data_IF_476076430823
#
_entry.id   IF_476076430823
#
_cell.length_a   1.000
_cell.length_b   1.000
_cell.length_c   1.000
_cell.angle_alpha   90.00
_cell.angle_beta   90.00
_cell.angle_gamma   90.00
#
_symmetry.space_group_name_H-M   'P 1'
#
loop_
_entity.id
_entity.type
_entity.pdbx_description
1 polymer ?
#
# COMPACT_ATOMS: atom_id res chain seq x y z
N UNK A 1 -7.96 -26.14 -17.43
CA UNK A 1 -9.19 -25.85 -17.66
C UNK A 1 -8.77 -24.34 -18.93
N UNK A 2 -9.04 -24.78 -20.25
CA UNK A 2 -9.10 -23.14 -20.90
C UNK A 2 -9.79 -22.41 -20.51
N UNK A 3 -9.57 -21.18 -19.86
CA UNK A 3 -10.84 -20.04 -19.41
C UNK A 3 -10.97 -19.66 -20.26
N UNK A 4 -11.81 -19.66 -21.58
CA UNK A 4 -12.48 -18.59 -22.67
C UNK A 4 -12.60 -17.09 -22.11
N UNK A 5 -11.86 -15.96 -22.01
CA UNK A 5 -11.86 -15.05 -21.83
C UNK A 5 -13.14 -14.46 -22.49
N UNK A 6 -14.22 -14.04 -22.04
CA UNK A 6 -15.43 -13.63 -22.26
C UNK A 6 -14.99 -12.08 -23.68
N UNK A 7 -15.27 -12.50 -24.54
CA UNK A 7 -15.09 -11.41 -25.25
C UNK A 7 -15.92 -10.19 -25.05
N UNK A 8 -15.30 -9.42 -24.96
CA UNK A 8 -16.12 -8.35 -24.97
C UNK A 8 -16.64 -7.17 -25.98
N UNK A 9 -18.30 -7.09 -25.81
CA UNK A 9 -18.96 -6.39 -26.50
C UNK A 9 -18.88 -4.92 -26.64
N UNK A 10 -19.00 -4.46 -28.46
CA UNK A 10 -18.68 -3.10 -28.18
C UNK A 10 -19.91 -2.45 -27.14
N UNK A 11 -21.14 -2.93 -27.43
CA UNK A 11 -22.42 -2.44 -26.37
C UNK A 11 -21.99 -2.45 -24.90
N UNK A 12 -21.12 -3.54 -24.27
CA UNK A 12 -20.40 -3.66 -23.07
C UNK A 12 -19.57 -2.13 -22.73
N UNK A 13 -18.64 -1.66 -24.12
CA UNK A 13 -17.86 -0.91 -23.99
C UNK A 13 -18.98 0.88 -23.72
N UNK A 14 -19.96 0.92 -24.52
CA UNK A 14 -20.85 1.55 -24.45
C UNK A 14 -20.84 1.79 -23.07
N UNK A 15 -21.56 1.12 -22.23
CA UNK A 15 -22.06 1.07 -21.03
C UNK A 15 -21.15 1.59 -20.38
N UNK A 16 -19.76 1.03 -20.26
CA UNK A 16 -18.67 1.42 -19.45
C UNK A 16 -18.11 2.94 -19.38
N UNK A 17 -18.44 3.36 -21.33
CA UNK A 17 -18.45 4.65 -21.44
C UNK A 17 -18.81 5.64 -20.99
N UNK A 18 -20.12 5.30 -20.93
CA UNK A 18 -21.41 6.23 -19.96
C UNK A 18 -20.84 6.07 -18.52
N UNK A 19 -20.39 4.93 -18.02
CA UNK A 19 -19.89 5.22 -16.53
C UNK A 19 -18.48 5.82 -16.22
N UNK A 20 -17.97 6.57 -16.99
CA UNK A 20 -16.39 7.23 -17.08
C UNK A 20 -15.41 5.96 -16.98
N UNK A 21 -15.58 4.53 -17.51
CA UNK A 21 -14.40 3.72 -17.73
C UNK A 21 -14.30 3.60 -18.86
N UNK A 22 -13.12 4.07 -20.09
CA UNK A 22 -12.53 4.26 -20.80
C UNK A 22 -12.63 2.59 -21.44
N UNK A 23 -12.27 2.07 -22.65
CA UNK A 23 -12.03 0.87 -23.34
C UNK A 23 -10.98 0.20 -22.81
N UNK A 24 -9.87 1.19 -22.56
CA UNK A 24 -8.47 0.07 -22.01
C UNK A 24 -8.45 -0.14 -20.60
N UNK A 25 -9.24 0.41 -19.46
CA UNK A 25 -9.73 -0.08 -18.52
C UNK A 25 -10.56 -1.02 -18.48
N UNK A 26 -11.48 -1.15 -19.11
CA UNK A 26 -12.17 -2.30 -19.53
C UNK A 26 -11.29 -3.70 -20.38
N UNK A 27 -10.82 -3.65 -20.94
CA UNK A 27 -9.82 -4.69 -21.56
C UNK A 27 -8.63 -5.15 -20.58
N UNK A 28 -7.87 -4.13 -19.85
CA UNK A 28 -6.96 -4.54 -18.81
C UNK A 28 -8.07 -5.50 -17.41
N UNK A 29 -9.48 -4.61 -16.89
CA UNK A 29 -10.17 -5.48 -15.92
C UNK A 29 -9.94 -6.81 -16.30
N UNK A 30 -10.83 -7.00 -17.37
CA UNK A 30 -11.15 -8.61 -18.10
C UNK A 30 -9.88 -9.01 -18.05
N UNK A 31 -8.90 -8.49 -19.30
CA UNK A 31 -7.91 -9.63 -19.21
C UNK A 31 -6.72 -9.76 -18.51
N UNK A 32 -6.59 -8.59 -17.63
CA UNK A 32 -5.14 -8.95 -16.98
C UNK A 32 -5.57 -9.31 -15.31
N UNK A 33 -7.01 -8.27 -15.28
CA UNK A 33 -7.49 -8.86 -13.90
C UNK A 33 -8.27 -9.45 -13.57
N UNK A 34 -8.47 -10.24 -14.49
CA UNK A 34 -9.62 -11.49 -14.66
C UNK A 34 -10.94 -10.77 -13.53
N UNK A 35 -11.18 -9.58 -14.29
CA UNK A 35 -12.76 -9.39 -13.51
C UNK A 35 -13.73 -9.82 -14.21
N UNK A 36 -15.17 -10.14 -13.83
CA UNK A 36 -16.45 -10.29 -14.64
C UNK A 36 -16.53 -9.34 -15.69
N UNK A 37 -17.06 -9.14 -16.92
CA UNK A 37 -17.70 -8.37 -17.48
C UNK A 37 -18.21 -6.64 -16.94
N UNK A 38 -19.69 -7.59 -16.15
CA UNK A 38 -20.15 -6.79 -15.09
C UNK A 38 -19.34 -5.88 -14.08
N UNK A 39 -18.83 -6.40 -13.61
CA UNK A 39 -17.88 -5.44 -12.52
C UNK A 39 -16.98 -4.52 -13.45
N UNK A 40 -16.19 -5.19 -14.70
CA UNK A 40 -15.37 -4.07 -15.41
C UNK A 40 -16.50 -2.73 -15.78
N UNK A 41 -16.86 -2.86 -16.23
CA UNK A 41 -17.80 -1.80 -16.79
C UNK A 41 -19.08 -0.86 -15.89
N UNK A 42 -18.88 -1.65 -14.33
CA UNK A 42 -19.40 -0.84 -13.49
C UNK A 42 -18.65 0.15 -12.32
N UNK A 43 -17.41 -0.72 -12.34
CA UNK A 43 -16.82 -0.33 -10.72
C UNK A 43 -15.86 1.25 -11.45
N UNK A 44 -15.95 2.09 -10.91
CA UNK A 44 -15.41 3.46 -11.08
C UNK A 44 -13.91 3.05 -10.94
N UNK A 45 -13.24 3.96 -11.89
CA UNK A 45 -11.79 4.11 -11.65
C UNK A 45 -11.36 4.42 -10.73
N UNK A 46 -10.54 4.18 -9.66
CA UNK A 46 -9.72 5.11 -8.73
C UNK A 46 -8.54 6.22 -9.75
N UNK A 47 -9.41 7.63 -9.55
CA UNK A 47 -8.79 8.64 -10.18
C UNK A 47 -8.42 9.58 -8.73
N UNK A 48 -7.05 9.32 -8.02
CA UNK A 48 -5.91 10.02 -7.16
C UNK A 48 -5.77 11.59 -7.48
N UNK A 49 -5.26 10.84 -9.01
CA UNK A 49 -4.37 12.07 -9.44
C UNK A 49 -4.94 13.71 -9.63
N UNK A 50 -6.59 13.42 -10.15
CA UNK A 50 -6.93 14.68 -9.95
C UNK A 50 -7.45 15.37 -8.72
N UNK A 51 -7.40 14.78 -7.85
CA UNK A 51 -7.83 15.21 -6.41
C UNK A 51 -6.53 16.16 -5.71
N UNK A 52 -5.35 15.45 -5.97
CA UNK A 52 -4.08 15.69 -5.15
C UNK A 52 -3.27 16.64 -6.09
N UNK A 53 -3.69 18.13 -5.83
CA UNK A 53 -2.87 19.13 -6.61
C UNK A 53 -1.36 19.33 -5.70
N UNK A 54 -0.62 20.29 -6.19
CA UNK A 54 0.59 20.66 -5.21
C UNK A 54 0.18 21.23 -4.09
N UNK A 55 -0.46 21.76 -3.59
CA UNK A 55 -0.75 22.81 -2.51
C UNK A 55 -1.23 21.58 -1.21
N UNK A 56 -2.06 20.72 -1.73
CA UNK A 56 -2.53 19.32 -1.04
C UNK A 56 -1.36 18.67 -0.62
N UNK A 57 -0.23 17.89 -1.72
CA UNK A 57 0.78 17.77 -1.34
C UNK A 57 1.65 17.90 -0.38
N UNK A 58 1.78 19.68 -0.49
CA UNK A 58 2.87 20.61 0.38
C UNK A 58 1.86 20.61 1.34
N UNK A 59 0.91 20.53 2.21
CA UNK A 59 0.32 20.74 2.87
C UNK A 59 0.49 19.25 3.70
N UNK A 60 0.81 18.27 3.12
CA UNK A 60 0.41 16.70 3.60
C UNK A 60 2.18 17.08 4.35
N UNK A 61 3.00 17.34 3.58
CA UNK A 61 4.38 16.81 3.68
C UNK A 61 4.87 17.98 5.01
N UNK A 62 3.95 19.00 4.70
CA UNK A 62 3.90 19.87 6.27
C UNK A 62 3.30 19.31 7.27
N UNK A 63 2.55 18.34 7.12
CA UNK A 63 2.21 17.55 8.04
C UNK A 63 2.48 16.77 8.57
N UNK A 64 3.80 16.00 8.06
CA UNK A 64 4.13 14.64 8.19
C UNK A 64 3.81 13.20 7.17
N UNK A 65 2.71 13.99 6.57
CA UNK A 65 2.19 12.76 6.29
C UNK A 65 2.67 12.51 4.35
N UNK A 66 3.31 11.21 4.37
CA UNK A 66 3.80 10.78 2.53
C UNK A 66 3.01 10.85 2.10
N UNK A 67 3.43 10.93 1.00
CA UNK A 67 2.78 11.59 -0.37
C UNK A 67 2.22 9.91 -0.68
N UNK A 68 2.73 8.36 0.01
CA UNK A 68 2.20 7.42 -0.60
C UNK A 68 0.63 7.09 0.47
N UNK A 69 0.85 7.78 1.80
CA UNK A 69 -0.28 7.69 2.62
C UNK A 69 -0.90 9.02 2.13
N UNK A 70 -0.91 9.77 1.83
CA UNK A 70 -2.19 11.10 1.24
C UNK A 70 -2.49 10.12 0.21
N UNK A 71 -2.06 9.57 -0.46
CA UNK A 71 -3.14 8.83 -1.71
C UNK A 71 -3.86 7.33 -1.84
N UNK A 72 -2.84 6.82 -0.24
CA UNK A 72 -3.99 5.33 0.04
C UNK A 72 -5.14 6.25 0.80
N UNK A 73 -5.27 7.11 1.64
CA UNK A 73 -6.25 7.85 2.23
C UNK A 73 -7.35 8.19 1.17
N UNK A 74 -7.21 9.32 0.11
CA UNK A 74 -7.97 9.58 -1.18
C UNK A 74 -8.51 7.99 -1.81
N UNK A 75 -7.91 7.48 -1.84
CA UNK A 75 -8.21 5.85 -2.50
C UNK A 75 -9.15 5.24 -1.46
N UNK A 76 -8.97 5.46 -0.07
CA UNK A 76 -10.15 4.93 0.68
C UNK A 76 -11.65 5.46 1.15
N UNK A 77 -11.19 6.93 0.17
CA UNK A 77 -12.52 7.68 0.03
C UNK A 77 -12.46 8.51 1.39
N UNK A 78 -11.13 8.96 1.40
CA UNK A 78 -10.94 9.97 2.47
C UNK A 78 -11.08 11.60 1.54
N UNK A 79 -11.75 12.41 2.68
CA UNK A 79 -11.38 13.98 1.70
C UNK A 79 -10.49 14.56 1.68
N UNK A 80 -9.84 15.78 0.63
CA UNK A 80 -8.55 15.70 0.90
C UNK A 80 -7.95 16.61 2.40
N UNK A 81 -8.77 17.04 2.40
CA UNK A 81 -8.52 18.11 3.99
C UNK A 81 -8.18 16.62 4.78
N UNK A 82 -9.44 15.70 5.04
CA UNK A 82 -8.77 14.84 6.46
C UNK A 82 -8.10 14.20 5.99
N UNK A 83 -7.06 13.88 4.73
CA UNK A 83 -6.48 13.10 4.64
C UNK A 83 -5.05 13.87 4.46
N UNK A 84 -5.04 15.22 4.61
CA UNK A 84 -3.74 15.90 5.47
C UNK A 84 -3.61 16.10 6.61
N UNK A 85 -4.44 16.38 7.10
CA UNK A 85 -5.25 16.55 9.10
C UNK A 85 -5.05 15.41 9.50
N UNK A 86 -5.56 14.33 9.53
CA UNK A 86 -5.55 13.39 10.10
C UNK A 86 -3.90 12.40 10.31
N UNK A 87 -3.37 12.62 11.82
CA UNK A 87 -2.47 11.78 12.94
C UNK A 87 -2.38 10.87 12.01
N UNK A 88 -1.05 10.16 11.99
CA UNK A 88 -0.76 8.97 11.55
C UNK A 88 -0.73 7.89 12.52
N UNK A 89 -1.25 6.55 12.39
CA UNK A 89 -1.34 6.25 13.48
C UNK A 89 0.08 5.14 14.11
N UNK A 90 0.33 5.48 14.94
CA UNK A 90 1.91 5.11 15.45
C UNK A 90 1.86 3.54 15.51
N UNK A 91 3.45 2.96 15.60
CA UNK A 91 3.70 1.32 15.58
C UNK A 91 3.67 1.80 16.90
N UNK A 92 2.66 0.15 17.98
CA UNK A 92 3.21 -0.15 19.18
C UNK A 92 4.51 -0.32 19.48
N UNK A 93 4.60 -0.59 18.46
CA UNK A 93 6.75 -0.93 18.97
C UNK A 93 7.59 0.31 18.42
N UNK A 94 7.05 1.33 17.89
CA UNK A 94 7.85 2.46 17.99
C UNK A 94 9.06 2.77 18.59
N UNK A 95 9.07 2.98 19.82
CA UNK A 95 9.93 3.36 21.00
C UNK A 95 11.21 2.29 21.43
N UNK A 96 10.19 0.81 21.02
CA UNK A 96 11.06 -0.40 21.12
C UNK A 96 12.32 -0.67 20.02
N UNK A 97 11.52 -0.17 18.58
CA UNK A 97 12.24 -0.28 17.04
C UNK A 97 13.36 0.71 17.14
N UNK A 98 13.42 2.30 17.96
CA UNK A 98 13.81 3.20 18.18
C UNK A 98 15.00 2.52 18.84
N UNK A 99 14.94 1.70 20.37
CA UNK A 99 15.39 1.50 21.03
C UNK A 99 16.36 0.20 20.32
N UNK A 100 15.93 -0.65 19.76
CA UNK A 100 16.56 -1.88 18.76
C UNK A 100 18.00 -0.98 17.96
N UNK A 101 17.25 -0.38 16.91
CA UNK A 101 18.16 0.39 16.46
C UNK A 101 19.43 1.03 16.90
N UNK A 102 19.04 1.66 17.83
CA UNK A 102 20.29 2.00 18.96
C UNK A 102 21.22 1.20 19.21
N UNK A 103 20.42 -0.25 20.04
CA UNK A 103 21.48 -1.24 20.18
C UNK A 103 22.19 -2.04 19.11
N UNK A 104 21.83 -1.65 18.01
CA UNK A 104 22.59 -2.00 16.43
C UNK A 104 21.80 -3.30 15.93
N UNK A 105 20.30 -3.56 16.49
CA UNK A 105 19.36 -4.62 16.21
C UNK A 105 18.56 -3.90 14.73
N UNK A 106 18.85 -4.42 14.05
CA UNK A 106 17.47 -4.04 12.67
C UNK A 106 16.11 -4.19 12.96
N UNK A 107 15.55 -3.57 12.45
CA UNK A 107 13.98 -3.32 12.43
C UNK A 107 13.27 -5.03 12.18
N UNK A 108 13.88 -5.31 11.50
CA UNK A 108 13.65 -6.90 10.42
C UNK A 108 13.52 -7.75 11.87
N UNK A 109 15.18 -7.74 12.60
CA UNK A 109 15.35 -8.73 13.83
C UNK A 109 14.85 -8.63 14.92
N UNK A 110 14.34 -7.66 15.31
CA UNK A 110 13.12 -7.32 16.04
C UNK A 110 11.96 -7.79 16.09
N UNK A 111 11.52 -7.78 14.97
CA UNK A 111 10.08 -8.64 14.34
C UNK A 111 10.62 -10.18 14.47
N UNK A 112 11.37 -10.04 14.27
CA UNK A 112 11.51 -11.80 13.91
C UNK A 112 11.53 -12.24 15.25
N UNK A 113 12.48 -11.42 15.97
CA UNK A 113 12.55 -12.17 17.72
C UNK A 113 10.42 -11.86 18.15
N UNK A 114 10.04 -11.32 18.02
CA UNK A 114 8.88 -11.33 18.41
C UNK A 114 7.68 -11.81 17.77
N UNK A 115 7.82 -12.51 16.60
CA UNK A 115 7.13 -13.54 15.85
C UNK A 115 7.61 -14.70 16.58
N UNK A 116 9.06 -15.33 17.11
CA UNK A 116 9.21 -16.35 17.66
C UNK A 116 8.77 -16.07 19.11
N UNK A 117 7.83 -15.56 19.32
CA UNK A 117 7.52 -15.27 20.80
C UNK A 117 8.23 -14.75 21.94
N UNK A 118 9.36 -13.79 21.78
CA UNK A 118 10.06 -13.29 22.58
C UNK A 118 9.44 -11.74 23.17
N UNK A 119 10.24 -11.54 24.16
CA UNK A 119 9.62 -10.32 25.06
C UNK A 119 9.90 -9.37 23.83
N UNK A 120 9.15 -7.99 24.09
CA UNK A 120 9.44 -7.13 22.89
C UNK A 120 10.66 -6.11 23.49
N UNK A 121 10.61 -5.79 25.04
CA UNK A 121 11.80 -5.55 25.59
C UNK A 121 13.21 -6.23 25.12
N UNK A 122 13.05 -7.64 25.48
CA UNK A 122 14.54 -8.14 25.19
C UNK A 122 14.90 -8.43 23.73
N UNK A 123 14.09 -8.30 22.91
CA UNK A 123 13.80 -8.66 20.84
C UNK A 123 14.42 -6.88 21.20
N UNK A 124 14.46 -5.97 21.50
CA UNK A 124 14.75 -4.49 21.12
C UNK A 124 16.59 -4.57 21.71
N UNK A 125 16.72 -5.16 23.10
CA UNK A 125 18.17 -5.21 23.47
C UNK A 125 18.99 -6.25 23.88
N UNK A 126 19.03 -7.57 23.32
CA UNK A 126 19.68 -8.84 23.10
C UNK A 126 20.79 -8.49 22.01
N UNK A 127 21.87 -7.94 21.87
CA UNK A 127 22.81 -7.93 21.02
C UNK A 127 22.78 -9.41 19.66
N UNK A 128 22.79 -9.09 18.22
CA UNK A 128 22.88 -9.83 17.48
C UNK A 128 23.77 -10.82 17.63
N UNK A 129 23.33 -12.23 17.07
CA UNK A 129 24.98 -13.12 17.19
C UNK A 129 25.82 -13.15 16.03
N UNK A 130 27.24 -13.05 16.36
CA UNK A 130 28.57 -12.82 15.78
C UNK A 130 28.29 -14.24 14.92
N UNK A 131 28.24 -14.08 13.44
CA UNK A 131 28.46 -15.05 12.45
C UNK A 131 29.58 -14.92 12.03
N UNK A 132 31.07 -15.75 12.19
CA UNK A 132 32.33 -15.99 11.87
C UNK A 132 32.18 -16.82 10.45
N UNK A 133 32.50 -15.83 9.39
CA UNK A 133 32.70 -16.25 8.59
C UNK A 133 33.41 -17.47 8.50
N UNK A 134 33.28 -18.99 8.04
CA UNK A 134 34.46 -19.92 7.52
C UNK A 134 35.04 -19.27 6.32
N UNK A 135 36.44 -19.26 6.53
CA UNK A 135 37.41 -19.79 5.30
C UNK A 135 36.78 -21.21 4.90
N UNK A 136 36.97 -21.02 3.54
CA UNK A 136 36.82 -22.10 2.26
C UNK A 136 38.17 -22.60 1.96
N UNK A 137 38.81 -23.49 2.75
CA UNK A 137 40.30 -23.63 1.74
C UNK A 137 39.81 -24.48 0.52
#
# INVERSE_FOLDING_TARGET
>A
MKHYNHVITDGEYEIAEKNGISRVNVFQRVNEHRWNVERAITEPVRNSRGIVNNQISLQAKRNGISHTTLYKRINEGMSPYEAVTKPKKHNKWEALIKKAQENGISTSAFYIRINRGMDPYKAATKPPRKHKKKQIS
#
